data_IF_602212837748
#
_entry.id   IF_602212837748
#
_cell.length_a   1.000
_cell.length_b   1.000
_cell.length_c   1.000
_cell.angle_alpha   90.00
_cell.angle_beta   90.00
_cell.angle_gamma   90.00
#
_symmetry.space_group_name_H-M   'P 1'
#
loop_
_entity.id
_entity.type
_entity.pdbx_description
1 polymer ?
#
# COMPACT_ATOMS: atom_id res chain seq x y z
N UNK A 1 -16.42 -3.26 -27.72
CA UNK A 1 -15.40 -3.98 -26.59
C UNK A 1 -14.11 -3.65 -26.68
N UNK A 2 -13.26 -2.96 -26.55
CA UNK A 2 -12.05 -2.81 -26.52
C UNK A 2 -10.98 -3.54 -26.26
N UNK A 3 -10.69 -4.82 -27.15
CA UNK A 3 -9.31 -5.69 -27.21
C UNK A 3 -7.83 -4.87 -26.46
N UNK A 4 -8.10 -3.97 -26.76
CA UNK A 4 -7.25 -3.49 -26.71
C UNK A 4 -6.25 -2.84 -24.93
N UNK A 5 -7.43 -2.59 -24.37
CA UNK A 5 -7.56 -2.16 -22.85
C UNK A 5 -7.19 -2.67 -21.99
N UNK A 6 -7.99 -4.40 -22.33
CA UNK A 6 -7.94 -5.57 -21.58
C UNK A 6 -6.38 -6.23 -21.37
N UNK A 7 -5.47 -6.20 -22.75
CA UNK A 7 -4.17 -6.18 -23.15
C UNK A 7 -3.46 -5.29 -22.39
N UNK A 8 -3.35 -4.68 -22.04
CA UNK A 8 -3.02 -3.39 -21.59
C UNK A 8 -2.86 -3.67 -20.02
N UNK A 9 -4.13 -3.81 -19.70
CA UNK A 9 -4.03 -4.04 -18.25
C UNK A 9 -3.22 -5.34 -17.54
N UNK A 10 -3.70 -7.05 -18.21
CA UNK A 10 -2.83 -7.99 -18.34
C UNK A 10 -0.97 -8.13 -18.25
N UNK A 11 -0.96 -6.99 -19.20
CA UNK A 11 0.66 -6.80 -19.38
C UNK A 11 1.13 -6.17 -18.27
N UNK A 12 0.30 -4.79 -18.18
CA UNK A 12 0.72 -3.78 -16.64
C UNK A 12 1.05 -4.90 -15.40
N UNK A 13 0.03 -5.85 -14.94
CA UNK A 13 -0.05 -6.30 -13.67
C UNK A 13 1.48 -7.74 -13.93
N UNK A 14 1.62 -8.75 -14.91
CA UNK A 14 2.70 -9.05 -15.23
C UNK A 14 3.99 -8.29 -15.26
N UNK A 15 4.07 -7.09 -15.73
CA UNK A 15 5.22 -6.35 -15.71
C UNK A 15 5.31 -5.55 -13.84
N UNK A 16 4.47 -5.97 -13.53
CA UNK A 16 4.68 -5.83 -11.79
C UNK A 16 4.84 -7.03 -11.43
N UNK A 17 4.54 -7.71 -11.73
CA UNK A 17 4.85 -9.11 -11.00
C UNK A 17 6.49 -9.37 -11.21
N UNK A 18 6.87 -9.45 -12.25
CA UNK A 18 7.81 -9.43 -13.22
C UNK A 18 9.14 -8.34 -11.85
N UNK A 19 8.63 -7.46 -12.14
CA UNK A 19 9.36 -6.47 -11.16
C UNK A 19 9.63 -6.73 -9.92
N UNK A 20 9.27 -6.98 -8.81
CA UNK A 20 9.19 -7.64 -7.60
C UNK A 20 9.57 -9.16 -7.59
N UNK A 21 9.77 -9.94 -8.52
CA UNK A 21 10.23 -11.38 -8.81
C UNK A 21 11.55 -11.03 -8.80
N UNK A 22 12.22 -10.13 -9.87
CA UNK A 22 13.11 -9.49 -9.94
C UNK A 22 14.21 -8.63 -8.84
N UNK A 23 13.73 -8.03 -8.05
CA UNK A 23 14.23 -7.21 -7.42
C UNK A 23 13.70 -7.27 -5.82
N UNK A 24 13.58 -8.61 -5.27
CA UNK A 24 13.20 -8.85 -4.44
C UNK A 24 14.08 -7.81 -3.07
N UNK A 25 13.83 -7.53 -2.29
CA UNK A 25 14.20 -6.41 -1.60
C UNK A 25 13.40 -5.92 -0.52
N UNK A 26 13.58 -6.91 0.83
CA UNK A 26 12.79 -6.34 2.07
C UNK A 26 13.10 -5.61 2.46
N UNK A 27 13.83 -4.25 2.52
CA UNK A 27 14.13 -2.81 3.07
C UNK A 27 14.62 -1.87 1.77
N UNK A 28 13.80 -1.78 0.85
CA UNK A 28 13.87 -0.74 0.20
C UNK A 28 14.00 0.85 0.65
N UNK A 29 15.22 1.40 -0.51
CA UNK A 29 15.57 2.66 -0.19
C UNK A 29 14.37 3.78 0.21
N UNK A 30 14.11 4.37 0.91
CA UNK A 30 13.25 5.29 1.56
C UNK A 30 12.72 6.25 -0.01
N UNK A 31 11.59 6.73 0.13
CA UNK A 31 10.86 7.30 -0.77
C UNK A 31 10.81 8.83 -0.14
N UNK A 32 11.11 9.85 -0.73
CA UNK A 32 11.31 11.20 -0.16
C UNK A 32 10.41 12.51 -1.07
N UNK A 33 10.01 13.09 -0.75
CA UNK A 33 9.25 14.02 -0.98
C UNK A 33 9.77 14.78 -2.57
N UNK A 34 9.23 14.89 -3.48
CA UNK A 34 10.17 15.92 -4.76
C UNK A 34 10.81 17.30 -4.05
N UNK A 35 9.90 17.98 -3.28
CA UNK A 35 10.17 18.92 -2.91
C UNK A 35 11.18 18.74 -1.30
N UNK A 36 12.42 19.46 -1.42
CA UNK A 36 13.47 19.24 -0.86
C UNK A 36 12.99 20.42 0.79
N UNK A 37 12.27 20.96 0.55
CA UNK A 37 12.03 21.96 1.38
C UNK A 37 11.13 21.48 2.37
N UNK A 38 10.22 20.39 1.76
CA UNK A 38 9.17 19.47 2.74
C UNK A 38 9.85 18.26 3.70
N UNK A 39 10.92 17.54 2.75
CA UNK A 39 12.06 16.41 3.49
C UNK A 39 12.62 17.32 4.84
N UNK A 40 13.18 18.51 4.42
CA UNK A 40 13.85 19.29 5.67
C UNK A 40 12.89 19.71 6.76
N UNK A 41 11.61 20.15 6.29
CA UNK A 41 10.53 20.24 7.48
C UNK A 41 10.19 19.26 8.14
N UNK A 42 10.23 17.71 7.57
CA UNK A 42 9.66 16.69 7.93
C UNK A 42 11.07 16.27 9.13
N UNK A 43 12.51 16.78 8.59
CA UNK A 43 13.22 15.77 9.81
C UNK A 43 13.39 16.67 10.79
N UNK A 44 12.91 17.95 10.81
CA UNK A 44 13.06 18.91 12.44
C UNK A 44 11.92 18.48 12.75
N UNK A 45 10.91 17.75 12.44
CA UNK A 45 9.54 17.44 13.53
C UNK A 45 10.67 16.84 15.10
N UNK A 46 10.09 17.51 16.63
CA UNK A 46 11.03 17.53 17.77
C UNK A 46 10.16 15.95 18.43
N UNK A 47 9.17 15.25 17.80
CA UNK A 47 8.12 14.01 18.20
C UNK A 47 8.76 12.56 17.69
N UNK A 48 8.86 11.62 18.36
CA UNK A 48 8.67 10.36 17.25
C UNK A 48 7.88 10.31 16.06
N UNK A 49 8.36 9.81 15.01
CA UNK A 49 7.41 9.51 13.85
C UNK A 49 6.75 8.34 14.41
N UNK A 50 5.57 8.45 14.18
CA UNK A 50 4.13 7.06 14.16
C UNK A 50 4.49 5.71 12.90
N UNK A 51 5.09 4.70 13.33
CA UNK A 51 5.02 4.03 12.46
C UNK A 51 3.62 3.45 11.60
N UNK A 52 3.50 3.51 10.83
CA UNK A 52 2.28 2.68 10.39
C UNK A 52 2.53 2.09 8.78
N UNK A 53 1.51 1.18 8.02
CA UNK A 53 2.05 0.65 7.30
C UNK A 53 0.71 0.38 6.52
N UNK A 54 0.70 0.48 4.95
CA UNK A 54 -0.46 0.28 4.09
C UNK A 54 -0.52 -0.89 3.66
N UNK A 55 -1.03 -1.34 2.74
CA UNK A 55 -1.67 -2.26 1.47
C UNK A 55 -1.96 -2.08 0.26
N UNK A 56 -1.40 -1.80 -0.30
CA UNK A 56 -1.72 -1.81 -1.99
C UNK A 56 -2.82 -2.92 -2.54
N UNK A 57 -3.71 -3.12 -2.35
CA UNK A 57 -4.43 -4.44 -2.37
C UNK A 57 -4.70 -4.55 -4.05
N UNK A 58 -4.10 -5.51 -5.00
CA UNK A 58 -4.54 -5.42 -6.16
C UNK A 58 -4.84 -6.28 -6.82
N UNK A 59 -6.43 -6.68 -7.22
CA UNK A 59 -6.59 -8.19 -7.68
C UNK A 59 -6.13 -8.57 -8.76
N UNK A 60 -5.66 -9.95 -8.49
CA UNK A 60 -5.54 -10.42 -9.77
C UNK A 60 -6.40 -10.97 -11.18
N UNK A 61 -5.54 -10.35 -12.16
CA UNK A 61 -6.20 -10.38 -13.20
C UNK A 61 -6.92 -11.93 -13.72
N UNK A 62 -8.49 -11.13 -14.40
CA UNK A 62 -9.24 -12.79 -14.91
C UNK A 62 -9.37 -12.47 -16.02
N UNK A 63 -9.37 -13.46 -16.99
CA UNK A 63 -9.44 -13.10 -19.06
C UNK A 63 -10.64 -12.38 -18.68
N UNK A 64 -10.95 -11.33 -19.38
CA UNK A 64 -12.16 -10.60 -20.16
C UNK A 64 -12.11 -8.80 -18.65
N UNK A 65 -11.54 -9.57 -17.60
CA UNK A 65 -11.67 -7.97 -17.18
C UNK A 65 -10.24 -7.23 -16.21
N UNK A 66 -10.30 -6.06 -16.40
CA UNK A 66 -9.12 -5.49 -15.24
C UNK A 66 -8.53 -5.31 -13.68
N UNK A 67 -7.56 -5.39 -13.55
CA UNK A 67 -6.97 -5.63 -12.65
C UNK A 67 -7.68 -4.39 -11.82
N UNK A 68 -7.68 -4.15 -10.41
CA UNK A 68 -8.60 -3.07 -9.66
C UNK A 68 -7.38 -3.40 -8.38
N UNK A 69 -7.25 -2.23 -7.85
CA UNK A 69 -6.80 -1.45 -6.97
C UNK A 69 -7.95 -0.97 -5.56
N UNK A 70 -7.77 -1.98 -4.60
CA UNK A 70 -8.97 -1.57 -3.79
C UNK A 70 -8.61 -0.46 -2.36
N UNK A 71 -9.75 0.23 -2.61
CA UNK A 71 -9.13 1.61 -1.63
C UNK A 71 -10.55 1.91 -0.70
N UNK A 72 -10.54 1.99 0.41
CA UNK A 72 -11.24 2.39 1.37
C UNK A 72 -11.49 4.12 1.58
N UNK A 73 -13.07 4.43 2.41
CA UNK A 73 -13.27 5.37 2.28
C UNK A 73 -13.40 5.78 4.09
N UNK A 74 -12.45 6.52 4.45
CA UNK A 74 -12.41 6.72 5.96
C UNK A 74 -13.64 7.16 6.93
N UNK A 75 -13.81 6.81 7.77
CA UNK A 75 -15.35 7.21 8.73
C UNK A 75 -15.18 8.29 8.55
N UNK A 76 -16.60 9.03 8.32
CA UNK A 76 -17.17 10.09 8.85
C UNK A 76 -17.19 10.60 9.73
N UNK A 77 -17.10 9.77 11.06
CA UNK A 77 -16.89 10.36 12.53
C UNK A 77 -15.48 10.07 13.17
N UNK A 78 -14.47 10.10 11.90
CA UNK A 78 -13.05 10.16 12.61
C UNK A 78 -12.75 11.89 12.82
N UNK A 79 -11.67 11.64 13.92
CA UNK A 79 -11.24 12.51 14.34
C UNK A 79 -9.99 13.48 13.42
N UNK A 80 -9.44 12.50 12.41
CA UNK A 80 -8.45 12.85 11.66
C UNK A 80 -8.94 12.11 10.13
N UNK A 81 -8.62 13.18 9.56
CA UNK A 81 -9.53 12.98 8.18
C UNK A 81 -10.37 12.29 7.76
N UNK A 82 -11.46 12.70 7.97
CA UNK A 82 -12.86 12.33 7.87
C UNK A 82 -13.40 11.89 6.60
N UNK A 83 -13.90 10.85 5.70
CA UNK A 83 -14.16 10.59 4.38
C UNK A 83 -13.37 10.53 3.23
N UNK A 84 -11.95 10.42 3.77
CA UNK A 84 -10.93 10.52 3.01
C UNK A 84 -11.03 9.59 2.51
N UNK A 85 -10.60 9.26 1.05
CA UNK A 85 -9.94 7.88 -0.03
C UNK A 85 -8.57 7.55 0.87
N UNK A 86 -8.59 6.39 1.14
CA UNK A 86 -6.85 5.58 1.41
C UNK A 86 -6.89 4.17 1.38
N UNK A 87 -5.07 3.94 1.04
CA UNK A 87 -5.03 2.34 0.67
C UNK A 87 -5.69 2.27 2.30
N UNK A 88 -6.21 0.70 2.24
CA UNK A 88 -6.20 0.25 3.81
C UNK A 88 -4.53 -0.18 4.41
N UNK A 89 -5.18 0.37 6.07
CA UNK A 89 -3.39 0.15 6.33
C UNK A 89 -4.09 0.95 7.67
N UNK A 90 -2.84 0.71 8.58
CA UNK A 90 -3.09 1.71 9.79
C UNK A 90 -1.97 1.34 11.01
N UNK A 91 -1.42 2.23 12.01
CA UNK A 91 -0.34 1.83 13.10
C UNK A 91 -0.05 0.72 13.42
N UNK A 92 1.21 0.69 13.21
CA UNK A 92 1.77 -0.52 14.06
C UNK A 92 1.73 -0.79 15.40
N UNK A 93 1.46 -1.81 16.07
CA UNK A 93 1.07 -2.64 17.58
C UNK A 93 2.48 -3.20 17.56
N UNK A 94 2.34 -4.03 19.12
CA UNK A 94 3.27 -4.24 19.40
C UNK A 94 3.44 -5.79 19.14
N UNK A 95 2.17 -6.30 18.43
CA UNK A 95 1.95 -7.57 18.34
C UNK A 95 2.53 -7.78 16.92
N UNK A 96 2.98 -6.60 16.19
CA UNK A 96 3.22 -6.84 14.80
C UNK A 96 4.36 -7.28 14.86
N UNK A 97 4.68 -7.95 13.80
CA UNK A 97 6.49 -8.98 13.77
C UNK A 97 7.58 -7.97 13.13
N UNK A 98 6.37 -7.52 11.74
CA UNK A 98 7.29 -6.70 10.43
C UNK A 98 5.95 -5.69 10.47
N UNK A 99 6.41 -4.62 9.19
CA UNK A 99 5.57 -3.71 8.60
C UNK A 99 4.29 -4.54 7.72
N UNK A 100 4.87 -5.87 7.11
CA UNK A 100 3.43 -6.42 6.38
C UNK A 100 3.12 -7.32 7.12
N UNK A 101 3.30 -7.32 8.50
CA UNK A 101 2.16 -7.85 9.27
C UNK A 101 1.08 -6.81 9.89
N UNK A 102 1.62 -5.53 10.12
CA UNK A 102 0.57 -4.28 10.20
C UNK A 102 0.06 -4.35 9.12
N UNK A 103 0.26 -4.00 7.62
CA UNK A 103 -0.88 -3.84 6.72
C UNK A 103 -1.25 -4.95 6.36
N UNK A 104 -1.02 -6.15 6.66
CA UNK A 104 -2.55 -7.35 6.80
C UNK A 104 -2.98 -6.90 7.82
N UNK A 105 -3.04 -6.98 9.08
CA UNK A 105 -3.32 -6.88 10.36
C UNK A 105 -4.72 -6.19 10.06
N UNK A 106 -4.03 -4.88 9.73
CA UNK A 106 -5.24 -3.46 9.62
C UNK A 106 -5.70 -3.62 8.21
N UNK A 107 -5.57 -4.15 7.48
CA UNK A 107 -6.13 -4.62 6.16
C UNK A 107 -7.52 -5.57 6.52
N UNK A 108 -6.92 -6.42 7.13
CA UNK A 108 -8.79 -7.37 7.84
C UNK A 108 -9.37 -6.90 8.41
N UNK A 109 -8.76 -6.00 9.61
CA UNK A 109 -9.55 -5.23 10.56
C UNK A 109 -10.55 -3.90 9.70
N UNK A 110 -10.12 -3.92 8.75
CA UNK A 110 -10.74 -2.53 7.83
C UNK A 110 -11.91 -3.05 7.16
N UNK A 111 -11.59 -4.02 5.80
CA UNK A 111 -11.82 -4.80 5.35
C UNK A 111 -12.31 -5.80 4.79
N UNK A 112 -11.96 -6.44 5.89
CA UNK A 112 -12.53 -7.89 6.07
C UNK A 112 -11.00 -9.16 5.13
N UNK A 113 -10.32 -8.26 4.55
CA UNK A 113 -9.53 -8.83 3.96
C UNK A 113 -8.47 -10.10 4.64
N UNK A 114 -8.49 -11.46 4.80
CA UNK A 114 -7.77 -11.90 5.61
C UNK A 114 -6.45 -12.57 4.59
N UNK A 115 -5.49 -12.74 5.38
CA UNK A 115 -4.12 -12.38 5.37
C UNK A 115 -4.13 -13.67 4.70
N UNK A 116 -4.51 -14.60 5.08
CA UNK A 116 -4.40 -16.16 3.94
C UNK A 116 -4.88 -16.18 2.13
N UNK A 117 -5.84 -14.97 2.20
CA UNK A 117 -6.25 -14.56 0.37
C UNK A 117 -5.39 -13.42 -0.34
N UNK A 118 -4.02 -13.51 0.59
CA UNK A 118 -3.38 -12.08 0.00
C UNK A 118 -1.72 -12.27 -0.56
N UNK A 119 -1.29 -12.82 -1.36
CA UNK A 119 -0.23 -12.61 -1.67
C UNK A 119 0.49 -11.55 -1.83
N UNK A 120 1.75 -11.21 -1.02
CA UNK A 120 2.38 -10.41 -0.75
C UNK A 120 3.57 -10.15 -1.72
N UNK A 121 3.50 -9.53 -2.93
CA UNK A 121 4.29 -9.79 -3.97
C UNK A 121 5.41 -8.39 -3.64
N UNK A 122 5.66 -7.69 -2.88
CA UNK A 122 6.74 -6.63 -2.41
C UNK A 122 6.45 -6.06 -1.98
N UNK A 123 7.29 -4.66 -1.76
CA UNK A 123 7.16 -3.49 -0.56
C UNK A 123 8.12 -2.55 -1.37
N UNK A 124 7.56 -1.21 -0.96
CA UNK A 124 8.10 -0.47 -1.57
C UNK A 124 8.16 0.64 -0.37
N UNK A 125 9.43 1.57 -0.18
CA UNK A 125 10.09 2.30 0.59
C UNK A 125 9.05 3.18 1.18
N UNK A 126 9.93 3.30 2.39
CA UNK A 126 9.16 4.04 3.76
C UNK A 126 9.16 5.30 3.41
N UNK A 127 7.93 6.17 3.98
CA UNK A 127 7.84 7.80 2.88
C UNK A 127 7.70 8.30 4.38
N UNK A 128 8.08 9.45 4.94
CA UNK A 128 7.29 10.40 5.63
C UNK A 128 6.25 11.49 5.51
N UNK A 129 5.48 11.29 6.23
CA UNK A 129 4.32 12.09 5.82
C UNK A 129 4.13 12.99 7.20
#
# INVERSE_FOLDING_TARGET
MNNADDSNSERAFDELLAYFSQNKNDNPDPIFHPDNSVNKMMSLRPSPLRKASVLIPITRHKPGKNSEIVLTVRSENLNSHPGQISLPGGSEEAIDSDVVATALRESEEEIGLAKDDVEVIGRLGDMTL
#
